data_IF_881533472102
#
_entry.id   IF_881533472102
#
_cell.length_a   1.000
_cell.length_b   1.000
_cell.length_c   1.000
_cell.angle_alpha   90.00
_cell.angle_beta   90.00
_cell.angle_gamma   90.00
#
_symmetry.space_group_name_H-M   'P 1'
#
loop_
_entity.id
_entity.type
_entity.pdbx_description
1 polymer ?
#
# COMPACT_ATOMS: atom_id res chain seq x y z
N UNK A 1 -5.84 -16.91 20.39
CA UNK A 1 -5.90 -16.30 19.26
C UNK A 1 -4.67 -14.95 19.67
N UNK A 2 -3.26 -14.78 19.41
CA UNK A 2 -2.43 -14.22 19.38
C UNK A 2 -3.22 -12.56 19.37
N UNK A 3 -3.54 -11.53 20.59
CA UNK A 3 -3.67 -10.57 20.31
C UNK A 3 -3.39 -9.54 19.38
N UNK A 4 -3.94 -9.42 18.07
CA UNK A 4 -3.29 -8.36 16.66
C UNK A 4 -3.18 -7.14 17.76
N UNK A 5 -3.17 -6.70 18.71
CA UNK A 5 -3.19 -5.33 19.47
C UNK A 5 -1.39 -5.62 19.92
N UNK A 6 -1.43 -6.65 20.19
CA UNK A 6 0.35 -7.22 20.62
C UNK A 6 1.31 -7.25 19.78
N UNK A 7 1.04 -7.67 18.48
CA UNK A 7 1.43 -7.64 17.43
C UNK A 7 2.07 -6.66 16.80
N UNK A 8 0.89 -6.03 16.63
CA UNK A 8 0.94 -4.18 15.95
C UNK A 8 1.66 -3.58 17.02
N UNK A 9 1.93 -3.60 18.00
CA UNK A 9 2.67 -3.09 19.08
C UNK A 9 4.18 -3.95 19.04
N UNK A 10 4.41 -4.73 18.74
CA UNK A 10 5.87 -5.42 18.63
C UNK A 10 6.62 -4.85 16.77
N UNK A 11 5.87 -4.55 15.96
CA UNK A 11 6.21 -4.39 14.84
C UNK A 11 6.42 -2.36 15.05
N UNK A 12 5.96 -2.04 15.66
CA UNK A 12 5.31 -0.88 15.93
C UNK A 12 6.94 -0.53 17.00
N UNK A 13 7.55 -1.35 17.85
CA UNK A 13 8.72 -1.35 18.28
C UNK A 13 9.98 -1.52 17.80
N UNK A 14 9.83 -2.42 16.91
CA UNK A 14 10.88 -2.89 16.15
C UNK A 14 11.34 -0.97 15.15
N UNK A 15 9.98 -0.70 14.42
CA UNK A 15 10.36 0.52 14.09
C UNK A 15 11.23 1.73 14.86
N UNK A 16 10.68 1.90 16.11
CA UNK A 16 11.39 2.68 16.76
C UNK A 16 12.24 2.54 17.54
N UNK A 17 13.28 1.19 17.59
CA UNK A 17 14.81 0.61 17.92
C UNK A 17 15.38 0.66 16.55
N UNK A 18 16.38 1.87 17.40
CA UNK A 18 17.52 1.98 16.37
C UNK A 18 18.71 0.87 16.09
N UNK A 19 18.67 -0.27 16.98
CA UNK A 19 19.74 -1.02 16.47
C UNK A 19 19.14 -1.91 15.64
N UNK A 20 17.91 -1.97 14.62
CA UNK A 20 16.89 -2.79 13.92
C UNK A 20 17.66 -2.44 12.38
N UNK A 21 17.47 -3.30 11.69
CA UNK A 21 17.81 -2.76 10.08
C UNK A 21 16.18 -2.25 9.41
N UNK A 22 17.22 -1.49 8.14
CA UNK A 22 16.21 -0.97 7.58
C UNK A 22 15.06 -1.58 7.05
N UNK A 23 15.82 -2.91 6.31
CA UNK A 23 14.71 -4.20 5.78
C UNK A 23 13.41 -4.52 6.54
N UNK A 24 14.25 -4.98 8.26
CA UNK A 24 13.38 -5.11 8.64
C UNK A 24 12.08 -4.13 9.33
N UNK A 25 12.48 -2.83 9.30
CA UNK A 25 11.68 -1.76 9.59
C UNK A 25 10.44 -1.61 8.20
N UNK A 26 10.76 -1.83 7.31
CA UNK A 26 10.07 -1.56 6.27
C UNK A 26 9.30 -2.95 5.71
N UNK A 27 9.41 -3.96 6.16
CA UNK A 27 8.71 -4.97 6.18
C UNK A 27 7.91 -5.49 7.75
N UNK A 28 8.30 -4.17 8.93
CA UNK A 28 7.29 -3.92 9.95
C UNK A 28 6.44 -3.24 9.52
N UNK A 29 6.30 -2.25 9.02
CA UNK A 29 5.73 -1.24 8.28
C UNK A 29 4.89 -1.61 7.45
N UNK A 30 5.10 -2.54 6.09
CA UNK A 30 4.44 -3.29 5.46
C UNK A 30 3.03 -4.31 6.08
N UNK A 31 3.52 -5.15 7.04
CA UNK A 31 2.55 -5.62 7.54
C UNK A 31 1.74 -5.23 8.89
N UNK A 32 2.17 -3.80 8.71
CA UNK A 32 1.50 -3.04 9.95
C UNK A 32 0.31 -2.29 9.29
N UNK A 33 0.48 -1.67 7.98
CA UNK A 33 -0.20 -0.93 6.97
C UNK A 33 -1.14 -2.25 6.22
N UNK A 34 -0.75 -3.46 6.23
CA UNK A 34 -1.83 -4.76 5.16
C UNK A 34 -2.16 -5.27 5.58
N UNK A 35 -2.03 -5.90 7.40
CA UNK A 35 -2.28 -6.92 7.82
C UNK A 35 -3.25 -6.65 9.01
N UNK A 36 -2.64 -5.18 9.40
CA UNK A 36 -3.25 -5.35 10.96
C UNK A 36 -4.07 -3.95 10.26
N UNK A 37 -4.25 -3.68 9.72
CA UNK A 37 -5.72 -2.48 9.06
C UNK A 37 -6.71 -2.91 8.82
N UNK A 38 -6.80 -4.51 8.30
CA UNK A 38 -7.87 -5.42 8.12
C UNK A 38 -8.68 -6.18 9.32
N UNK A 39 -8.39 -5.40 10.40
CA UNK A 39 -9.31 -6.33 11.25
C UNK A 39 -9.67 -5.44 12.64
N UNK A 40 -9.70 -3.93 12.22
CA UNK A 40 -10.57 -2.76 13.18
C UNK A 40 -12.44 -3.01 12.71
N UNK A 41 -13.40 -3.53 13.45
CA UNK A 41 -14.50 -3.09 12.71
C UNK A 41 -14.86 -1.38 12.48
N UNK A 42 -14.92 -1.74 11.24
CA UNK A 42 -15.77 -0.88 10.18
C UNK A 42 -17.19 -1.72 10.30
N UNK A 43 -18.02 -1.36 11.15
CA UNK A 43 -19.45 -1.74 10.66
C UNK A 43 -19.64 -2.04 8.90
N UNK A 44 -20.09 -3.37 8.78
CA UNK A 44 -21.41 -3.00 7.55
C UNK A 44 -20.68 -3.30 5.83
N UNK A 45 -20.41 -4.80 5.37
CA UNK A 45 -20.71 -5.66 4.14
C UNK A 45 -19.30 -4.94 3.55
N UNK A 46 -18.29 -5.75 2.98
CA UNK A 46 -18.33 -6.28 1.64
C UNK A 46 -18.53 -8.23 1.93
N UNK A 47 -19.50 -8.86 1.26
CA UNK A 47 -18.96 -10.06 0.67
C UNK A 47 -18.44 -9.89 -0.43
N UNK A 48 -17.15 -10.77 -0.75
CA UNK A 48 -16.71 -11.13 -2.30
C UNK A 48 -15.53 -10.55 -2.68
N UNK A 49 -14.35 -10.84 -2.68
CA UNK A 49 -13.27 -10.33 -3.17
C UNK A 49 -12.85 -11.43 -4.95
N UNK A 50 -12.40 -10.55 -5.61
CA UNK A 50 -11.37 -10.75 -5.88
C UNK A 50 -10.50 -9.72 -6.79
N UNK A 51 -9.65 -8.86 -6.35
CA UNK A 51 -8.55 -8.17 -7.56
C UNK A 51 -8.41 -7.19 -8.06
N UNK A 52 -7.35 -6.04 -7.02
CA UNK A 52 -6.68 -4.84 -7.68
C UNK A 52 -7.83 -3.77 -7.20
N UNK A 53 -7.52 -2.81 -6.34
CA UNK A 53 -7.99 -1.76 -6.01
C UNK A 53 -7.49 -0.28 -7.31
N UNK A 54 -8.70 -0.30 -7.86
CA UNK A 54 -8.25 1.05 -8.71
C UNK A 54 -8.31 2.32 -9.25
N UNK A 55 -8.09 2.57 -7.29
CA UNK A 55 -7.62 3.87 -6.72
C UNK A 55 -5.94 3.51 -7.07
N UNK A 56 -5.09 2.46 -6.33
CA UNK A 56 -4.08 2.35 -6.47
C UNK A 56 -3.06 2.02 -7.75
N UNK A 57 -3.85 1.72 -8.67
CA UNK A 57 -3.66 1.77 -10.04
C UNK A 57 -3.58 3.28 -10.36
N UNK A 58 -4.17 4.00 -10.77
CA UNK A 58 -4.64 5.71 -10.65
C UNK A 58 -3.65 6.22 -10.00
N UNK A 59 -3.02 6.07 -9.24
CA UNK A 59 -2.30 6.23 -7.58
C UNK A 59 -0.82 6.27 -8.50
N UNK A 60 -0.50 5.06 -8.92
CA UNK A 60 0.87 4.21 -9.52
C UNK A 60 1.07 4.90 -10.93
N UNK A 61 -0.32 5.08 -11.87
CA UNK A 61 0.05 5.39 -13.13
C UNK A 61 0.35 7.01 -13.06
N UNK A 62 -0.30 7.62 -11.92
CA UNK A 62 0.09 9.32 -11.98
C UNK A 62 1.29 9.56 -11.23
N UNK A 63 2.19 8.39 -10.55
CA UNK A 63 3.17 8.39 -10.04
C UNK A 63 4.35 8.23 -11.16
N UNK A 64 4.50 7.14 -12.06
CA UNK A 64 5.13 7.22 -13.43
C UNK A 64 5.27 8.24 -13.90
N UNK A 65 3.67 8.91 -14.11
CA UNK A 65 3.67 10.21 -15.23
C UNK A 65 4.95 11.34 -14.68
N UNK A 66 4.93 11.35 -13.33
CA UNK A 66 5.61 12.42 -12.70
C UNK A 66 6.82 12.12 -12.42
N UNK A 67 7.13 10.85 -12.86
CA UNK A 67 8.93 10.23 -12.43
C UNK A 67 9.81 10.87 -13.43
N UNK A 68 10.72 11.57 -13.16
CA UNK A 68 11.81 12.06 -14.25
C UNK A 68 12.42 11.23 -14.84
N UNK A 69 13.02 9.66 -13.90
CA UNK A 69 13.49 8.17 -14.67
C UNK A 69 12.52 7.67 -15.50
N UNK A 70 11.43 8.21 -15.74
CA UNK A 70 10.57 7.16 -17.34
C UNK A 70 10.35 7.93 -18.38
N UNK A 71 10.88 7.04 -19.64
CA UNK A 71 10.91 7.49 -20.81
C UNK A 71 9.30 8.14 -21.04
N UNK A 72 9.27 9.03 -21.91
CA UNK A 72 8.00 9.71 -22.43
C UNK A 72 7.25 9.13 -23.10
N UNK A 73 7.30 8.22 -24.14
CA UNK A 73 6.46 7.51 -24.38
C UNK A 73 5.45 6.62 -23.25
N UNK A 74 6.09 6.13 -22.03
CA UNK A 74 5.78 5.16 -21.09
C UNK A 74 4.83 6.25 -20.25
N UNK A 75 5.58 7.80 -19.90
CA UNK A 75 4.41 8.46 -19.23
C UNK A 75 3.31 9.06 -20.26
N UNK A 76 3.21 9.05 -21.67
CA UNK A 76 1.90 9.00 -22.44
C UNK A 76 1.17 7.59 -22.57
N UNK A 77 1.39 6.80 -22.59
CA UNK A 77 0.71 5.68 -21.89
C UNK A 77 0.35 5.33 -20.74
N UNK A 78 0.68 6.07 -19.65
CA UNK A 78 0.14 5.67 -18.45
C UNK A 78 -0.85 6.95 -18.05
N UNK A 79 -0.62 8.13 -18.92
CA UNK A 79 -1.59 9.06 -19.17
C UNK A 79 -2.65 8.48 -19.73
N UNK A 80 -2.57 7.97 -20.69
CA UNK A 80 -3.88 7.63 -21.41
C UNK A 80 -4.41 6.25 -20.77
N UNK A 81 -3.67 5.69 -20.28
CA UNK A 81 -5.18 4.83 -18.92
C UNK A 81 -5.19 5.07 -18.30
N UNK A 82 -4.84 6.38 -17.86
CA UNK A 82 -5.18 7.12 -16.50
C UNK A 82 -6.55 7.47 -16.84
N UNK A 83 -6.40 8.27 -17.98
CA UNK A 83 -7.63 9.17 -18.69
C UNK A 83 -8.83 8.02 -18.86
N UNK A 84 -8.62 7.00 -19.72
CA UNK A 84 -9.47 5.85 -19.66
C UNK A 84 -10.10 5.27 -18.16
N UNK A 85 -9.24 5.33 -17.19
CA UNK A 85 -9.56 5.17 -16.05
C UNK A 85 -10.60 6.05 -15.03
N UNK A 86 -10.55 7.16 -15.59
CA UNK A 86 -11.26 8.28 -15.20
C UNK A 86 -12.58 9.09 -16.17
N UNK A 87 -12.37 8.35 -16.92
CA UNK A 87 -13.92 8.64 -18.02
C UNK A 87 -15.37 7.69 -17.62
#
# INVERSE_FOLDING_TARGET
MADITRVAAGHKANLSNPNTSEESKEHSKTLLEGELNSDAPSDGNVADYPGKHPGNVAGGLKAAIKNPNVSEEAKESAKERLEDMDA
#
